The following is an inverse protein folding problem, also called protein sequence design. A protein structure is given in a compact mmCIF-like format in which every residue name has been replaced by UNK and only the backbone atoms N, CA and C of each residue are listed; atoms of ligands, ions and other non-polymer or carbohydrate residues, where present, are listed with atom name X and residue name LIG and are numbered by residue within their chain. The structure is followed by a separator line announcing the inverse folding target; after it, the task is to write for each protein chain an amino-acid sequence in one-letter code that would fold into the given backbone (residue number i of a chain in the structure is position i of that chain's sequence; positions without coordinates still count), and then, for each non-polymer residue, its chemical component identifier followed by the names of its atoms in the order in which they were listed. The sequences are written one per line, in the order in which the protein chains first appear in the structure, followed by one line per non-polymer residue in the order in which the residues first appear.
data_IF_676716689181
#
_entry.id   IF_676716689181
#
_cell.length_a   1.000
_cell.length_b   1.000
_cell.length_c   1.000
_cell.angle_alpha   90.00
_cell.angle_beta   90.00
_cell.angle_gamma   90.00
#
_symmetry.space_group_name_H-M   'P 1'
#
loop_
_entity.id
_entity.type
_entity.pdbx_description
1 polymer ?
#
# COMPACT_ATOMS: atom_id res chain seq x y z
N UNK A 1 13.29 3.12 -8.52
CA UNK A 1 12.08 4.29 -8.01
C UNK A 1 12.01 5.33 -7.51
N UNK A 2 11.76 6.36 -7.82
CA UNK A 2 11.63 7.91 -7.33
C UNK A 2 10.02 8.15 -6.79
N UNK A 3 10.14 8.66 -5.49
CA UNK A 3 8.80 9.11 -4.83
C UNK A 3 9.06 10.73 -5.10
N UNK A 4 8.07 11.39 -6.26
CA UNK A 4 7.71 12.82 -6.14
C UNK A 4 6.81 13.51 -5.56
N UNK A 5 6.75 14.17 -4.89
CA UNK A 5 5.77 14.64 -3.81
C UNK A 5 5.94 16.56 -3.95
N UNK A 6 4.55 17.02 -3.70
CA UNK A 6 4.60 18.61 -3.69
C UNK A 6 3.74 18.61 -1.78
N UNK A 7 4.42 19.85 -1.27
CA UNK A 7 3.43 19.91 -0.50
C UNK A 7 2.34 21.45 -0.50
N UNK A 8 1.36 21.00 0.46
CA UNK A 8 0.37 22.33 0.57
C UNK A 8 1.16 23.32 1.05
N UNK A 9 0.46 24.59 1.12
CA UNK A 9 1.20 25.83 1.73
C UNK A 9 0.90 25.58 3.00
N UNK A 10 1.60 25.89 3.98
CA UNK A 10 1.41 26.42 5.79
C UNK A 10 0.08 26.96 6.01
N UNK A 11 -0.14 27.66 4.98
CA UNK A 11 -1.73 28.58 5.31
C UNK A 11 -2.51 27.95 4.68
N UNK A 12 -2.28 26.95 4.14
CA UNK A 12 -3.51 26.50 3.64
C UNK A 12 -3.87 25.37 4.28
N UNK A 13 -2.80 24.93 5.50
CA UNK A 13 -3.39 23.36 5.96
C UNK A 13 -4.08 23.64 7.10
N UNK A 14 -5.19 22.91 7.42
CA UNK A 14 -6.32 23.23 8.29
C UNK A 14 -5.95 22.56 9.64
N UNK A 15 -5.91 23.82 11.00
CA UNK A 15 -5.43 22.69 12.35
C UNK A 15 -6.75 21.67 12.53
N UNK A 16 -6.13 20.78 13.40
CA UNK A 16 -6.57 19.61 13.69
C UNK A 16 -7.47 19.58 14.92
N UNK A 17 -8.61 18.69 15.16
CA UNK A 17 -9.16 18.78 16.22
C UNK A 17 -10.51 19.92 16.00
N UNK A 18 -11.41 20.07 17.86
CA UNK A 18 -12.43 21.00 17.44
C UNK A 18 -11.67 22.31 18.64
N UNK A 19 -12.65 23.27 17.93
CA UNK A 19 -13.01 24.43 19.02
C UNK A 19 -13.20 24.27 20.53
N UNK A 20 -12.32 24.56 21.84
CA UNK A 20 -11.38 25.61 21.29
C UNK A 20 -9.85 25.04 21.14
N UNK A 21 -9.88 23.59 21.40
CA UNK A 21 -8.58 22.94 21.37
C UNK A 21 -7.91 22.20 20.03
N UNK A 22 -7.96 23.31 18.59
CA UNK A 22 -7.17 23.37 17.63
C UNK A 22 -5.44 23.61 17.64
N UNK A 23 -4.86 22.09 16.85
CA UNK A 23 -3.39 22.21 17.18
C UNK A 23 -3.08 21.90 15.67
N UNK A 24 -1.63 22.04 15.33
CA UNK A 24 -1.02 21.63 14.22
C UNK A 24 -0.52 20.43 14.32
N UNK A 25 -0.78 19.48 13.63
CA UNK A 25 -0.11 18.19 13.82
C UNK A 25 0.93 17.84 13.07
N UNK A 26 1.85 17.63 13.22
CA UNK A 26 3.23 17.16 12.40
C UNK A 26 2.67 16.69 11.52
N UNK A 27 1.82 15.04 11.22
CA UNK A 27 1.59 14.24 10.10
C UNK A 27 0.08 15.66 9.47
N UNK A 28 0.12 16.75 9.91
CA UNK A 28 -1.02 17.35 8.96
C UNK A 28 -0.16 18.05 7.98
N UNK A 29 1.07 18.43 8.68
CA UNK A 29 1.95 19.59 7.76
C UNK A 29 2.83 18.62 6.72
N UNK A 30 2.17 17.39 6.36
CA UNK A 30 2.65 16.48 5.51
C UNK A 30 1.42 16.30 4.58
N UNK A 31 0.51 17.52 4.41
CA UNK A 31 -0.39 17.64 3.71
C UNK A 31 -0.33 17.64 2.09
N UNK A 32 -0.16 17.33 0.88
CA UNK A 32 0.28 17.40 -0.39
C UNK A 32 -0.56 16.35 -1.29
N UNK A 33 0.63 16.12 -2.02
CA UNK A 33 0.73 15.73 -3.86
C UNK A 33 1.36 14.75 -3.92
N UNK A 34 1.62 13.07 -4.11
CA UNK A 34 2.55 12.28 -4.24
C UNK A 34 2.17 11.56 -5.41
N UNK A 35 3.25 10.97 -6.30
CA UNK A 35 3.00 9.39 -7.33
C UNK A 35 4.27 9.44 -7.18
N UNK A 36 4.68 7.98 -7.74
CA UNK A 36 5.80 7.14 -7.70
C UNK A 36 6.30 6.90 -9.14
N UNK A 37 7.84 7.22 -9.56
CA UNK A 37 7.88 6.90 -10.83
C UNK A 37 8.65 5.70 -10.91
N UNK A 38 8.58 4.22 -11.35
CA UNK A 38 9.17 3.39 -11.76
C UNK A 38 9.30 2.92 -13.60
N UNK A 39 10.48 3.32 -13.22
CA UNK A 39 11.54 3.30 -14.72
C UNK A 39 10.20 3.71 -15.34
N UNK A 40 9.87 3.65 -16.47
CA UNK A 40 8.57 3.90 -17.26
C UNK A 40 7.42 4.66 -16.91
N UNK A 41 6.58 3.26 -15.46
CA UNK A 41 5.51 3.46 -15.45
C UNK A 41 5.12 4.41 -14.31
N UNK A 42 4.30 4.87 -13.79
CA UNK A 42 4.02 6.18 -13.12
C UNK A 42 2.73 5.20 -11.95
N UNK A 43 2.98 5.12 -10.76
CA UNK A 43 2.50 4.59 -9.85
C UNK A 43 1.54 5.39 -8.93
N UNK A 44 0.29 5.34 -8.50
CA UNK A 44 -0.33 6.26 -7.68
C UNK A 44 -0.85 7.60 -8.43
N UNK A 45 -0.92 7.43 -10.16
CA UNK A 45 -1.25 8.36 -10.77
C UNK A 45 -2.53 8.44 -11.26
N UNK A 46 -3.70 8.70 -10.85
CA UNK A 46 -5.39 8.32 -11.49
C UNK A 46 -5.13 8.46 -13.24
N UNK A 47 -6.40 7.56 -14.01
CA UNK A 47 -6.26 7.63 -15.00
C UNK A 47 -6.76 9.26 -15.46
N UNK A 48 -7.16 9.47 -16.34
CA UNK A 48 -7.25 10.56 -17.11
C UNK A 48 -9.10 10.50 -17.42
N UNK A 49 -9.94 9.98 -17.29
CA UNK A 49 -11.12 9.28 -16.81
C UNK A 49 -11.82 9.46 -15.28
N UNK A 50 -11.00 8.83 -14.36
CA UNK A 50 -10.92 9.54 -12.65
C UNK A 50 -11.00 10.86 -12.77
N UNK A 51 -9.77 11.57 -12.97
CA UNK A 51 -10.00 12.98 -12.62
C UNK A 51 -10.89 13.84 -13.21
N UNK A 52 -11.20 13.12 -14.88
CA UNK A 52 -12.29 13.97 -15.46
C UNK A 52 -13.58 13.87 -14.45
N UNK A 53 -14.21 12.86 -13.98
CA UNK A 53 -15.14 11.75 -13.28
C UNK A 53 -15.42 13.06 -11.61
N UNK A 54 -13.78 13.08 -10.98
CA UNK A 54 -13.66 13.53 -9.94
C UNK A 54 -13.48 15.20 -10.28
N UNK A 55 -13.29 15.78 -10.84
CA UNK A 55 -13.36 17.55 -11.32
C UNK A 55 -15.08 17.84 -11.52
N UNK A 56 -15.73 16.91 -12.35
CA UNK A 56 -16.98 16.83 -12.83
C UNK A 56 -18.03 17.05 -11.60
N UNK A 57 -17.65 16.06 -10.32
CA UNK A 57 -18.48 16.03 -9.28
C UNK A 57 -17.79 16.83 -8.25
N UNK A 58 -17.17 17.39 -7.98
CA UNK A 58 -16.42 18.03 -7.42
C UNK A 58 -16.70 19.78 -7.45
N UNK A 59 -16.76 19.79 -8.96
CA UNK A 59 -16.59 21.26 -9.55
C UNK A 59 -15.26 22.05 -9.48
N UNK A 60 -14.63 21.38 -9.67
CA UNK A 60 -13.29 21.82 -9.24
C UNK A 60 -12.47 21.20 -10.83
N UNK A 61 -11.96 22.08 -11.74
CA UNK A 61 -10.90 22.13 -12.77
C UNK A 61 -9.62 22.04 -12.45
N UNK A 62 -9.31 22.29 -11.21
CA UNK A 62 -7.74 22.20 -10.23
C UNK A 62 -7.49 21.07 -10.09
N UNK A 63 -8.33 20.23 -9.86
CA UNK A 63 -7.82 18.86 -9.09
C UNK A 63 -6.58 18.21 -9.89
N UNK A 64 -5.53 17.77 -9.39
CA UNK A 64 -4.39 17.27 -9.96
C UNK A 64 -4.84 15.58 -10.22
N UNK A 65 -4.23 14.81 -11.11
CA UNK A 65 -3.78 13.13 -11.33
C UNK A 65 -3.33 12.50 -10.46
N UNK A 66 -2.81 13.25 -9.13
CA UNK A 66 -1.58 12.63 -8.25
C UNK A 66 -2.55 12.66 -7.01
N UNK A 67 -1.96 11.89 -6.07
CA UNK A 67 -2.61 11.16 -4.71
C UNK A 67 -2.57 12.72 -3.40
N UNK A 68 -3.93 12.85 -3.71
CA UNK A 68 -3.97 14.43 -2.59
C UNK A 68 -4.00 13.67 -1.30
N UNK A 69 -3.04 13.54 -0.46
CA UNK A 69 -3.36 12.83 0.95
C UNK A 69 -2.09 13.09 1.74
N UNK A 70 -1.95 12.46 3.05
CA UNK A 70 -0.62 13.18 3.79
C UNK A 70 0.84 12.50 3.36
N UNK A 71 1.80 12.71 3.06
CA UNK A 71 2.68 12.18 2.44
C UNK A 71 3.44 11.52 3.17
N UNK A 72 3.72 11.57 4.33
CA UNK A 72 4.09 11.10 6.03
C UNK A 72 3.83 9.56 5.74
N UNK A 73 2.33 9.25 5.21
CA UNK A 73 2.19 8.15 5.42
C UNK A 73 2.34 6.99 4.75
N UNK A 74 2.52 7.93 3.17
CA UNK A 74 3.62 6.96 2.21
C UNK A 74 4.91 6.63 2.11
N UNK A 75 5.43 7.57 3.23
CA UNK A 75 7.11 7.34 3.71
C UNK A 75 7.12 6.08 4.88
N UNK A 76 5.99 6.05 5.80
CA UNK A 76 6.02 5.33 7.47
C UNK A 76 5.49 4.30 6.71
N UNK A 77 5.05 4.40 5.40
CA UNK A 77 4.43 2.21 4.76
C UNK A 77 5.83 2.16 3.97
N UNK A 78 6.75 2.74 3.37
CA UNK A 78 8.00 2.57 2.83
C UNK A 78 8.77 1.94 3.67
N UNK A 79 8.79 2.95 4.54
CA UNK A 79 9.76 2.49 5.63
C UNK A 79 9.74 1.24 6.64
N UNK A 80 8.46 0.91 6.73
CA UNK A 80 8.10 -0.37 7.36
C UNK A 80 8.41 -1.25 6.77
N UNK A 81 8.11 -1.26 5.20
CA UNK A 81 7.95 -2.21 4.21
C UNK A 81 9.31 -2.75 3.91
N UNK A 82 10.47 -1.39 4.10
CA UNK A 82 11.49 -1.56 3.38
C UNK A 82 12.58 -2.84 3.65
N UNK A 83 12.56 -3.32 4.71
CA UNK A 83 13.58 -4.28 5.22
C UNK A 83 13.25 -5.79 4.36
N UNK A 84 11.30 -5.67 3.81
CA UNK A 84 10.95 -6.98 3.53
C UNK A 84 10.96 -6.79 1.74
N UNK A 85 10.82 -5.60 1.71
CA UNK A 85 11.09 -5.68 0.25
C UNK A 85 12.38 -5.79 -0.58
N UNK A 86 13.41 -5.49 -0.07
CA UNK A 86 14.85 -5.82 -0.31
C UNK A 86 15.27 -7.16 0.24
N UNK A 87 14.56 -7.78 1.26
CA UNK A 87 14.84 -8.87 0.79
C UNK A 87 15.06 -9.88 -0.30
N UNK A 88 15.70 -10.78 -1.11
CA UNK A 88 15.13 -11.25 -2.22
C UNK A 88 14.18 -12.26 -2.14
N UNK A 89 13.76 -12.51 -2.94
CA UNK A 89 12.50 -13.47 -2.79
C UNK A 89 12.97 -14.91 -3.51
N UNK A 90 12.86 -16.02 -2.77
CA UNK A 90 13.14 -17.10 -3.07
C UNK A 90 12.34 -17.21 -4.46
N UNK A 91 13.18 -18.18 -5.87
CA UNK A 91 12.75 -18.39 -7.48
C UNK A 91 11.54 -19.18 -7.02
N UNK A 92 11.37 -20.15 -6.16
CA UNK A 92 10.12 -20.62 -6.21
C UNK A 92 8.82 -20.27 -5.27
N UNK A 93 8.93 -18.92 -4.78
CA UNK A 93 7.67 -18.23 -4.29
C UNK A 93 7.25 -17.24 -5.16
N UNK A 94 8.18 -16.95 -6.22
CA UNK A 94 7.69 -16.18 -6.95
C UNK A 94 6.21 -16.27 -7.92
N UNK A 95 6.49 -17.71 -8.25
CA UNK A 95 4.74 -17.93 -9.08
C UNK A 95 3.28 -17.93 -8.00
N UNK A 96 3.77 -17.30 -6.54
CA UNK A 96 2.62 -17.28 -5.45
C UNK A 96 2.51 -16.07 -5.73
N UNK A 97 3.26 -15.90 -5.45
CA UNK A 97 3.12 -13.75 -5.74
C UNK A 97 2.29 -13.48 -6.96
N UNK A 98 2.97 -13.93 -7.95
CA UNK A 98 2.28 -13.72 -9.37
C UNK A 98 0.56 -14.10 -9.27
N UNK A 99 0.27 -14.98 -8.32
CA UNK A 99 -1.49 -16.03 -8.36
C UNK A 99 -1.92 -14.48 -7.55
N UNK A 100 -1.21 -14.09 -6.30
CA UNK A 100 -2.40 -13.45 -5.84
C UNK A 100 -2.53 -11.37 -6.61
N UNK A 101 -1.44 -11.51 -7.11
CA UNK A 101 -1.92 -10.36 -8.65
C UNK A 101 -2.64 -10.43 -9.06
N UNK A 102 -2.62 -11.73 -9.93
CA UNK A 102 -3.98 -12.07 -10.34
C UNK A 102 -4.77 -12.85 -10.13
N UNK A 103 -5.38 -12.10 -8.84
CA UNK A 103 -6.24 -13.03 -7.99
C UNK A 103 -7.02 -13.64 -8.28
N UNK A 104 -6.53 -15.13 -8.65
CA UNK A 104 -6.08 -16.41 -9.44
C UNK A 104 -5.87 -17.48 -8.44
N UNK A 105 -6.56 -17.79 -7.25
CA UNK A 105 -6.18 -18.87 -5.94
C UNK A 105 -5.19 -17.83 -5.28
N UNK A 106 -5.46 -16.85 -4.41
CA UNK A 106 -4.58 -16.18 -4.08
C UNK A 106 -3.66 -16.67 -2.50
N UNK A 107 -2.39 -16.07 -2.30
CA UNK A 107 -2.13 -16.65 -1.33
C UNK A 107 -2.48 -17.07 -0.21
N UNK A 108 -3.31 -16.04 0.31
CA UNK A 108 -4.33 -16.02 1.66
C UNK A 108 -5.15 -16.94 1.36
N UNK A 109 -5.65 -17.46 0.32
CA UNK A 109 -6.48 -18.46 0.33
C UNK A 109 -5.55 -20.00 0.12
N UNK A 110 -4.45 -20.00 -0.41
CA UNK A 110 -3.43 -21.08 -0.12
C UNK A 110 -3.24 -21.38 1.00
N UNK A 111 -2.98 -20.42 1.91
CA UNK A 111 -2.51 -20.61 3.17
C UNK A 111 -3.65 -20.94 4.31
N UNK A 112 -4.75 -20.78 4.07
CA UNK A 112 -6.07 -20.77 4.55
C UNK A 112 -6.58 -22.69 4.19
N UNK A 113 -6.43 -23.08 3.06
CA UNK A 113 -6.61 -24.17 2.60
C UNK A 113 -5.63 -25.48 3.62
N UNK A 114 -4.62 -24.49 3.65
CA UNK A 114 -3.20 -25.74 4.32
C UNK A 114 -3.66 -25.48 5.54
N UNK A 115 -4.20 -24.88 6.31
CA UNK A 115 -4.68 -24.25 7.49
C UNK A 115 -5.60 -24.88 8.09
N UNK A 116 -6.71 -24.87 6.95
CA UNK A 116 -8.03 -26.16 7.57
C UNK A 116 -7.67 -27.45 7.42
N UNK A 117 -6.43 -27.94 6.47
CA UNK A 117 -5.95 -29.11 6.62
C UNK A 117 -5.01 -30.09 7.65
N UNK A 118 -4.50 -29.19 8.47
CA UNK A 118 -3.83 -28.97 9.32
C UNK A 118 -3.73 -28.80 10.73
N UNK A 119 -5.14 -28.10 10.75
CA UNK A 119 -5.79 -27.68 12.02
C UNK A 119 -6.38 -28.47 12.80
N UNK A 120 -6.33 -29.38 14.28
CA UNK A 120 -7.19 -29.93 14.95
C UNK A 120 -8.31 -29.34 15.79
N UNK A 121 -9.36 -29.43 15.26
CA UNK A 121 -10.62 -28.64 15.91
C UNK A 121 -10.73 -28.97 17.34
N UNK A 122 -10.24 -30.12 17.84
CA UNK A 122 -10.24 -30.59 19.38
C UNK A 122 -8.99 -30.24 20.04
N UNK A 123 -7.80 -30.10 19.55
CA UNK A 123 -6.76 -29.56 20.35
C UNK A 123 -6.15 -28.79 19.94
N UNK A 124 -5.35 -28.15 20.70
CA UNK A 124 -4.21 -26.29 20.53
C UNK A 124 -3.42 -26.90 19.38
N UNK A 125 -3.33 -25.86 18.77
CA UNK A 125 -2.33 -26.17 17.65
C UNK A 125 -1.33 -25.01 17.64
N UNK A 126 -0.66 -24.83 18.40
CA UNK A 126 -0.31 -22.72 18.26
C UNK A 126 0.78 -23.03 17.20
N UNK A 127 1.53 -24.18 17.39
CA UNK A 127 2.29 -24.25 15.67
C UNK A 127 2.17 -24.24 14.55
N UNK A 128 1.07 -24.46 14.27
CA UNK A 128 0.06 -24.32 13.12
C UNK A 128 -0.46 -22.89 13.13
N UNK A 129 -1.05 -21.76 13.38
CA UNK A 129 -1.34 -20.40 13.69
C UNK A 129 -0.10 -20.30 13.54
N UNK A 130 1.49 -20.00 14.01
CA UNK A 130 2.14 -19.95 13.87
C UNK A 130 2.86 -20.17 12.24
N UNK A 131 2.56 -20.72 11.96
CA UNK A 131 3.40 -21.41 10.55
C UNK A 131 2.03 -20.32 9.32
N UNK A 132 1.12 -20.71 10.21
CA UNK A 132 0.19 -19.58 8.94
C UNK A 132 0.16 -18.15 9.07
N UNK A 133 0.26 -17.80 10.48
CA UNK A 133 0.67 -16.63 10.54
C UNK A 133 1.88 -15.88 9.74
N UNK A 134 3.35 -16.50 9.72
CA UNK A 134 3.94 -15.70 9.17
C UNK A 134 4.00 -16.02 7.79
N UNK A 135 3.58 -16.96 7.01
CA UNK A 135 3.22 -16.84 5.45
C UNK A 135 1.96 -15.57 5.56
N UNK A 136 1.47 -15.15 6.14
CA UNK A 136 -0.11 -14.50 5.69
C UNK A 136 1.12 -13.04 5.78
N UNK A 137 1.92 -13.04 6.84
CA UNK A 137 2.82 -11.67 6.83
C UNK A 137 3.58 -11.54 5.96
N UNK A 138 4.17 -12.25 5.90
CA UNK A 138 5.72 -13.02 4.84
C UNK A 138 4.98 -11.58 3.45
N UNK A 139 3.52 -12.14 2.78
CA UNK A 139 3.07 -11.45 1.50
C UNK A 139 2.43 -10.14 1.94
N UNK A 140 1.96 -9.86 3.44
CA UNK A 140 1.45 -8.53 3.57
C UNK A 140 2.74 -7.47 4.15
N UNK A 141 3.55 -7.95 4.55
CA UNK A 141 4.91 -6.93 4.87
C UNK A 141 5.09 -6.24 3.38
N UNK A 142 4.89 -7.04 2.49
CA UNK A 142 5.83 -6.54 0.88
C UNK A 142 4.13 -5.83 0.63
N UNK A 143 3.37 -5.48 0.87
CA UNK A 143 1.89 -4.92 0.28
C UNK A 143 1.61 -3.24 0.84
N UNK A 144 2.01 -2.20 0.02
CA UNK A 144 1.82 -0.96 0.03
C UNK A 144 -0.05 -0.81 0.09
N UNK A 145 0.14 -0.15 1.35
CA UNK A 145 -1.36 0.27 1.46
C UNK A 145 -1.84 1.64 1.14
N UNK A 146 -2.70 1.32 0.14
CA UNK A 146 -3.60 2.23 -0.25
C UNK A 146 -5.23 2.16 -0.15
N UNK A 147 -5.56 1.84 1.07
CA UNK A 147 -7.10 1.63 1.44
C UNK A 147 -7.46 3.52 1.59
N UNK A 148 -6.72 4.45 1.82
CA UNK A 148 -6.89 5.87 1.71
C UNK A 148 -7.69 6.60 -0.14
N UNK A 149 -7.18 5.64 -0.87
CA UNK A 149 -7.64 6.30 -2.52
C UNK A 149 -8.70 5.72 -3.02
N UNK A 150 -9.84 6.23 -4.33
CA UNK A 150 -10.85 5.78 -3.94
C UNK A 150 -11.01 5.40 -5.84
N UNK A 151 -10.48 4.70 -6.57
CA UNK A 151 -10.42 3.17 -5.75
C UNK A 151 -8.88 3.25 -5.24
N UNK A 152 -8.92 2.13 -4.60
CA UNK A 152 -7.86 1.52 -4.21
C UNK A 152 -7.11 1.08 -5.20
N UNK A 153 -5.87 0.75 -4.77
CA UNK A 153 -4.52 0.27 -5.80
C UNK A 153 -3.96 -1.39 -4.69
N UNK A 154 -3.97 -2.49 -5.39
CA UNK A 154 -3.75 -3.28 -4.62
C UNK A 154 -1.59 -3.39 -4.96
N UNK A 155 -0.83 -3.04 -4.30
CA UNK A 155 0.75 -2.69 -4.81
C UNK A 155 1.47 -3.87 -4.27
N UNK A 156 2.16 -4.85 -4.84
CA UNK A 156 3.13 -5.65 -3.92
C UNK A 156 4.51 -4.92 -4.71
N UNK A 157 5.51 -4.98 -3.31
CA UNK A 157 7.15 -4.31 -4.28
C UNK A 157 7.79 -5.35 -3.41
N UNK A 158 8.59 -6.16 -4.37
CA UNK A 158 9.93 -7.45 -3.80
C UNK A 158 10.52 -7.05 -4.81
N UNK A 159 12.14 -7.82 -4.23
CA UNK A 159 13.08 -7.93 -4.61
C UNK A 159 12.92 -9.41 -5.23
N UNK A 160 13.62 -9.50 -6.57
CA UNK A 160 14.39 -10.89 -7.63
C UNK A 160 15.70 -10.68 -6.96
N UNK A 161 16.37 -11.89 -7.52
CA UNK A 161 17.65 -11.89 -6.84
C UNK A 161 18.74 -11.21 -7.95
N UNK A 162 18.38 -10.08 -8.36
CA UNK A 162 18.48 -9.47 -9.52
C UNK A 162 18.37 -7.96 -9.72
N UNK A 163 17.53 -7.74 -8.82
CA UNK A 163 16.24 -6.07 -9.14
C UNK A 163 14.98 -6.14 -8.27
N UNK A 164 14.68 -5.42 -7.84
CA UNK A 164 13.70 -4.68 -7.08
C UNK A 164 12.44 -4.33 -8.40
N UNK A 165 11.22 -5.71 -8.22
CA UNK A 165 10.11 -5.68 -9.28
C UNK A 165 9.05 -5.09 -8.49
N UNK A 166 7.83 -4.80 -9.48
CA UNK A 166 7.32 -4.14 -9.54
C UNK A 166 5.40 -4.85 -9.85
#
# INVERSE_FOLDING_TARGET
MLFHFELENLEDIEPWGNPPDLALSWFGLSAGNYHIKAGMTELLRYSDECVRAFREKARDDTLTPYVDYYVARLYEDILRMHPHVIEPVPDFLIPYIRRELAGENSWFQFCQEWLDGHIDRDADTPEVWEIFYNATNWIEERYLDTGYLSPSANIWIWADNRTVTL
#
